data_IF_568404140953
#
_entry.id   IF_568404140953
#
_cell.length_a   1.000
_cell.length_b   1.000
_cell.length_c   1.000
_cell.angle_alpha   90.00
_cell.angle_beta   90.00
_cell.angle_gamma   90.00
#
_symmetry.space_group_name_H-M   'P 1'
#
loop_
_entity.id
_entity.type
_entity.pdbx_description
1 polymer ?
#
# COMPACT_ATOMS: atom_id res chain seq x y z
N UNK A 1 -17.61 -28.42 -16.21
CA UNK A 1 -17.76 -27.90 -14.65
C UNK A 1 -18.05 -26.30 -15.06
N UNK A 2 -17.52 -25.59 -15.91
CA UNK A 2 -17.73 -24.24 -16.07
C UNK A 2 -19.66 -23.85 -16.56
N UNK A 3 -20.05 -24.98 -17.40
CA UNK A 3 -21.55 -24.50 -17.95
C UNK A 3 -22.31 -25.03 -16.30
N UNK A 4 -22.62 -25.71 -15.48
CA UNK A 4 -23.16 -25.78 -13.81
C UNK A 4 -23.09 -25.02 -13.29
N UNK A 5 -21.73 -24.28 -13.38
CA UNK A 5 -21.79 -22.82 -12.23
C UNK A 5 -22.40 -21.75 -12.90
N UNK A 6 -22.34 -21.87 -14.57
CA UNK A 6 -22.83 -20.49 -15.42
C UNK A 6 -24.22 -20.74 -15.10
N UNK A 7 -25.21 -22.36 -14.93
CA UNK A 7 -26.59 -22.24 -15.15
C UNK A 7 -27.27 -21.66 -13.25
N UNK A 8 -26.23 -22.10 -12.14
CA UNK A 8 -26.16 -22.04 -10.44
C UNK A 8 -26.10 -20.40 -10.51
N UNK A 9 -25.58 -19.82 -10.99
CA UNK A 9 -25.26 -18.46 -10.90
C UNK A 9 -26.53 -17.65 -11.38
N UNK A 10 -27.18 -17.99 -13.11
CA UNK A 10 -28.60 -17.87 -13.40
C UNK A 10 -29.57 -18.03 -12.54
N UNK A 11 -29.42 -19.33 -12.24
CA UNK A 11 -30.66 -19.63 -11.12
C UNK A 11 -30.65 -18.83 -10.09
N UNK A 12 -29.68 -18.29 -9.35
CA UNK A 12 -29.58 -17.33 -8.20
C UNK A 12 -30.27 -16.27 -8.37
N UNK A 13 -29.77 -15.64 -9.17
CA UNK A 13 -30.07 -14.16 -10.18
C UNK A 13 -31.57 -14.35 -10.13
N UNK A 14 -31.89 -15.29 -10.94
CA UNK A 14 -33.54 -15.36 -10.93
C UNK A 14 -34.34 -15.55 -9.75
N UNK A 15 -34.20 -16.14 -8.59
CA UNK A 15 -34.27 -16.82 -6.88
C UNK A 15 -34.64 -15.45 -6.15
N UNK A 16 -33.41 -14.81 -6.77
CA UNK A 16 -33.03 -12.88 -6.35
C UNK A 16 -33.92 -12.71 -6.66
N UNK A 17 -34.66 -12.42 -7.81
CA UNK A 17 -35.29 -11.49 -8.31
C UNK A 17 -37.28 -11.72 -7.92
N UNK A 18 -37.10 -12.97 -7.85
CA UNK A 18 -38.30 -13.73 -7.48
C UNK A 18 -38.80 -13.46 -5.96
N UNK A 19 -37.91 -13.92 -5.24
CA UNK A 19 -38.01 -14.00 -3.74
C UNK A 19 -37.51 -12.39 -2.78
N UNK A 20 -37.36 -11.92 -3.62
CA UNK A 20 -37.04 -10.35 -3.37
C UNK A 20 -37.59 -9.25 -3.80
N UNK A 21 -37.42 -9.06 -5.20
CA UNK A 21 -37.80 -7.75 -5.80
C UNK A 21 -39.70 -8.27 -6.34
N UNK A 22 -39.51 -9.60 -5.72
CA UNK A 22 -41.08 -9.51 -5.99
C UNK A 22 -41.50 -9.82 -7.56
N UNK A 23 -40.58 -10.21 -8.64
CA UNK A 23 -41.24 -10.85 -10.60
C UNK A 23 -41.51 -11.64 -9.90
N UNK A 24 -42.15 -12.16 -11.60
CA UNK A 24 -43.16 -13.19 -11.80
C UNK A 24 -41.97 -14.13 -12.51
N UNK A 25 -42.61 -15.69 -12.39
CA UNK A 25 -41.59 -16.36 -13.08
C UNK A 25 -41.53 -16.30 -14.49
N UNK A 26 -42.21 -15.88 -15.40
CA UNK A 26 -42.43 -15.42 -16.74
C UNK A 26 -41.39 -14.36 -16.95
N UNK A 27 -41.32 -12.94 -16.15
CA UNK A 27 -40.14 -11.46 -16.23
C UNK A 27 -39.07 -12.61 -16.04
N UNK A 28 -38.84 -13.63 -14.98
CA UNK A 28 -37.21 -14.23 -15.20
C UNK A 28 -37.17 -15.21 -16.38
N UNK A 29 -37.67 -16.04 -16.97
CA UNK A 29 -37.26 -16.42 -18.36
C UNK A 29 -37.34 -15.60 -18.84
N UNK A 30 -38.32 -14.76 -19.28
CA UNK A 30 -37.87 -13.78 -20.64
C UNK A 30 -36.39 -13.39 -20.44
N UNK A 31 -35.91 -12.88 -19.41
CA UNK A 31 -34.61 -12.55 -19.28
C UNK A 31 -33.46 -13.41 -19.15
N UNK A 32 -33.74 -14.56 -19.59
CA UNK A 32 -33.19 -15.83 -19.41
C UNK A 32 -33.19 -16.78 -20.51
N UNK A 33 -33.56 -16.83 -22.02
CA UNK A 33 -34.49 -16.95 -22.87
C UNK A 33 -33.64 -18.35 -22.68
N UNK A 34 -32.24 -19.12 -22.65
CA UNK A 34 -31.41 -20.22 -23.44
C UNK A 34 -31.58 -21.54 -21.97
N UNK A 35 -32.20 -20.94 -21.19
CA UNK A 35 -32.39 -22.16 -20.47
C UNK A 35 -33.78 -22.43 -19.82
N UNK A 36 -34.75 -21.99 -19.89
CA UNK A 36 -36.02 -21.60 -19.26
C UNK A 36 -36.76 -22.72 -19.31
N UNK A 37 -36.30 -23.29 -20.27
CA UNK A 37 -36.83 -24.69 -19.87
C UNK A 37 -36.49 -25.61 -18.85
N UNK A 38 -35.19 -25.59 -17.99
CA UNK A 38 -34.58 -26.06 -16.87
C UNK A 38 -35.14 -25.40 -15.89
N UNK A 39 -34.99 -23.85 -16.11
CA UNK A 39 -34.79 -22.98 -15.14
C UNK A 39 -37.04 -22.93 -14.05
N UNK A 40 -37.78 -23.08 -15.35
CA UNK A 40 -39.20 -23.25 -14.78
C UNK A 40 -39.56 -23.61 -13.54
N UNK A 41 -39.05 -25.09 -13.55
CA UNK A 41 -39.69 -26.17 -13.01
C UNK A 41 -38.85 -25.94 -11.46
N UNK A 42 -37.95 -25.63 -11.45
CA UNK A 42 -37.10 -25.07 -10.10
C UNK A 42 -37.44 -23.90 -9.46
N UNK A 43 -37.49 -22.78 -10.23
CA UNK A 43 -38.67 -21.44 -9.92
C UNK A 43 -39.74 -21.77 -9.36
N UNK A 44 -40.75 -22.73 -9.67
CA UNK A 44 -42.29 -22.85 -9.48
C UNK A 44 -41.43 -23.98 -7.85
N UNK A 45 -41.19 -24.52 -7.62
CA UNK A 45 -40.72 -25.43 -6.44
C UNK A 45 -39.94 -24.33 -5.27
N UNK A 46 -39.03 -23.90 -5.71
CA UNK A 46 -38.53 -22.27 -4.93
C UNK A 46 -39.63 -21.88 -4.38
N UNK A 47 -41.08 -21.42 -5.44
CA UNK A 47 -41.99 -20.69 -4.55
C UNK A 47 -43.22 -21.37 -3.76
N UNK A 48 -43.34 -22.72 -4.15
CA UNK A 48 -44.44 -23.25 -3.27
C UNK A 48 -43.36 -23.93 -1.82
N UNK A 49 -41.95 -23.58 -1.92
CA UNK A 49 -41.36 -23.64 -1.18
C UNK A 49 -41.48 -22.50 -0.14
N UNK A 50 -41.42 -21.58 -0.82
CA UNK A 50 -41.41 -20.33 -0.04
C UNK A 50 -42.83 -20.06 0.82
N UNK A 51 -43.84 -20.13 0.25
CA UNK A 51 -45.39 -19.80 0.00
C UNK A 51 -45.57 -20.88 1.55
N UNK A 52 -45.34 -22.10 1.34
CA UNK A 52 -45.11 -23.59 2.25
C UNK A 52 -44.31 -23.19 3.69
N UNK A 53 -43.33 -22.04 3.45
CA UNK A 53 -42.48 -21.61 4.74
C UNK A 53 -43.22 -20.54 5.73
N UNK A 54 -44.92 -21.43 6.46
CA UNK A 54 -45.43 -20.90 7.50
C UNK A 54 -44.19 -20.89 8.96
N UNK A 55 -43.45 -21.74 9.21
CA UNK A 55 -42.02 -21.25 9.84
C UNK A 55 -41.23 -19.80 9.78
N UNK A 56 -42.02 -18.95 9.83
CA UNK A 56 -41.42 -17.14 10.59
C UNK A 56 -40.40 -17.93 12.04
N UNK A 57 -39.29 -17.23 11.95
CA UNK A 57 -38.38 -17.47 13.44
C UNK A 57 -39.18 -16.62 14.48
N UNK A 58 -38.99 -17.20 15.72
CA UNK A 58 -39.99 -16.18 16.82
C UNK A 58 -38.89 -15.30 16.60
N UNK A 59 -39.82 -13.60 17.15
CA UNK A 59 -38.86 -12.39 17.03
C UNK A 59 -38.16 -12.55 17.77
N UNK A 60 -37.82 -13.09 18.43
CA UNK A 60 -36.77 -13.25 20.11
C UNK A 60 -35.83 -13.62 19.65
N UNK A 61 -35.58 -15.07 18.81
CA UNK A 61 -34.81 -15.86 18.45
C UNK A 61 -34.24 -14.56 16.92
N UNK A 62 -34.57 -14.35 16.60
CA UNK A 62 -34.31 -12.98 15.58
C UNK A 62 -33.27 -12.09 16.05
N UNK A 63 -33.92 -11.33 17.37
CA UNK A 63 -33.56 -10.38 17.78
C UNK A 63 -31.83 -11.53 18.15
N UNK A 64 -32.05 -12.44 19.32
CA UNK A 64 -30.79 -12.88 19.63
C UNK A 64 -29.68 -13.33 18.16
N UNK A 65 -30.11 -13.57 17.65
CA UNK A 65 -29.12 -14.24 16.12
C UNK A 65 -28.58 -12.97 15.53
N UNK A 66 -29.14 -11.92 15.57
CA UNK A 66 -28.50 -10.77 15.06
C UNK A 66 -27.52 -9.97 15.98
N UNK A 67 -28.11 -9.97 17.43
CA UNK A 67 -26.81 -9.64 18.52
C UNK A 67 -25.76 -10.57 18.63
N UNK A 68 -25.82 -11.95 17.91
CA UNK A 68 -24.79 -12.77 18.24
C UNK A 68 -24.01 -12.97 16.93
N UNK A 69 -24.49 -12.39 15.91
CA UNK A 69 -23.90 -12.47 14.78
C UNK A 69 -22.91 -11.08 14.56
N UNK A 70 -23.69 -10.21 15.21
CA UNK A 70 -22.95 -8.73 15.29
C UNK A 70 -21.77 -8.93 16.44
N UNK A 71 -21.82 -9.39 17.66
CA UNK A 71 -20.64 -9.72 18.20
C UNK A 71 -19.52 -10.95 17.34
N UNK A 72 -19.89 -11.98 16.95
CA UNK A 72 -18.69 -12.66 16.24
C UNK A 72 -18.45 -11.46 14.75
N UNK A 73 -19.19 -10.48 14.07
CA UNK A 73 -18.51 -9.54 13.26
C UNK A 73 -17.42 -8.21 13.98
N UNK A 74 -17.81 -8.11 15.36
CA UNK A 74 -16.74 -7.27 16.04
C UNK A 74 -15.50 -7.83 16.56
N UNK A 75 -15.92 -9.38 16.89
CA UNK A 75 -14.17 -9.65 17.17
C UNK A 75 -13.28 -10.20 15.82
N UNK A 76 -14.01 -10.49 14.97
CA UNK A 76 -13.24 -10.38 13.33
C UNK A 76 -12.65 -9.12 13.07
N UNK A 77 -13.62 -8.30 13.16
CA UNK A 77 -12.59 -6.35 12.53
C UNK A 77 -11.83 -6.42 13.90
N UNK A 78 -11.85 -6.63 15.30
CA UNK A 78 -11.12 -6.14 16.30
C UNK A 78 -9.69 -6.96 16.16
N UNK A 79 -9.75 -8.12 15.39
CA UNK A 79 -8.71 -8.75 15.31
C UNK A 79 -7.63 -8.42 13.81
N UNK A 80 -8.62 -7.74 12.74
CA UNK A 80 -7.91 -7.10 11.88
C UNK A 80 -7.82 -5.81 11.33
N UNK A 81 -7.65 -5.04 12.90
CA UNK A 81 -6.96 -3.99 13.21
C UNK A 81 -5.72 -4.04 13.06
N UNK A 82 -5.52 -3.97 11.69
CA UNK A 82 -3.95 -4.26 11.69
C UNK A 82 -3.49 -2.69 12.18
N UNK A 83 -2.56 -2.54 12.89
CA UNK A 83 -1.64 -1.78 13.11
C UNK A 83 -1.13 -0.87 12.12
N UNK A 84 -1.39 0.63 12.23
CA UNK A 84 -1.18 1.83 11.73
C UNK A 84 0.17 1.38 10.68
N UNK A 85 1.46 1.35 11.50
CA UNK A 85 2.45 0.52 11.09
C UNK A 85 2.81 -0.74 10.56
N UNK A 86 1.85 -1.77 10.20
CA UNK A 86 1.76 -2.73 9.06
C UNK A 86 1.89 -2.23 7.81
N UNK A 87 1.23 -1.54 7.09
CA UNK A 87 1.81 -1.46 5.66
C UNK A 87 2.45 -0.02 5.35
N UNK A 88 3.62 0.28 6.27
CA UNK A 88 4.60 0.92 5.48
C UNK A 88 5.79 0.45 5.04
N UNK A 89 5.83 0.54 3.40
CA UNK A 89 6.63 -0.04 2.80
C UNK A 89 8.09 -0.25 3.12
N UNK A 90 8.86 -0.99 3.67
CA UNK A 90 10.23 -1.32 3.82
C UNK A 90 11.47 -0.17 3.33
N UNK A 91 10.45 0.38 2.25
CA UNK A 91 11.54 1.76 1.34
C UNK A 91 10.98 3.04 1.70
N UNK A 92 9.74 2.99 2.71
CA UNK A 92 9.98 4.05 3.06
C UNK A 92 10.23 4.77 3.90
N UNK A 93 10.56 3.68 4.97
CA UNK A 93 11.62 3.47 6.06
C UNK A 93 13.21 4.22 6.04
N UNK A 94 13.31 3.07 4.39
CA UNK A 94 15.05 3.82 3.77
C UNK A 94 14.93 5.10 3.23
N UNK A 95 13.77 5.42 2.41
CA UNK A 95 13.90 7.19 2.22
C UNK A 95 13.65 8.15 3.38
N UNK A 96 12.74 7.87 4.50
CA UNK A 96 12.68 8.53 5.92
C UNK A 96 14.00 9.13 6.01
N UNK A 97 14.89 7.35 6.56
CA UNK A 97 16.70 7.56 7.20
C UNK A 97 17.39 8.80 6.16
N UNK A 98 16.93 8.12 4.99
CA UNK A 98 18.02 9.09 3.77
C UNK A 98 17.65 10.66 4.00
N UNK A 99 16.39 11.31 3.82
CA UNK A 99 16.15 12.29 4.33
C UNK A 99 16.66 12.85 5.66
N UNK A 100 16.53 12.36 6.51
CA UNK A 100 17.22 12.81 7.70
C UNK A 100 18.34 12.77 7.43
N UNK A 101 19.32 11.86 7.03
CA UNK A 101 21.10 11.98 7.20
C UNK A 101 20.97 13.00 6.15
N UNK A 102 20.46 13.63 5.05
CA UNK A 102 20.82 14.29 3.91
C UNK A 102 20.71 15.77 5.00
N UNK A 103 19.12 16.25 5.38
CA UNK A 103 19.06 17.42 6.80
C UNK A 103 20.09 17.29 7.30
N UNK A 104 20.38 16.37 8.38
CA UNK A 104 21.75 16.47 9.48
C UNK A 104 22.71 16.58 8.76
N UNK A 105 22.97 15.55 7.32
CA UNK A 105 24.39 16.17 7.27
C UNK A 105 24.83 16.98 6.61
N UNK A 106 24.06 18.08 5.76
CA UNK A 106 24.55 19.13 4.59
C UNK A 106 24.75 20.21 5.76
N UNK A 107 24.48 20.51 7.20
CA UNK A 107 24.59 21.14 8.01
C UNK A 107 26.63 21.81 8.22
N UNK A 108 26.74 19.87 8.02
CA UNK A 108 28.72 19.96 8.69
C UNK A 108 29.42 20.64 7.41
N UNK A 109 28.62 20.26 6.14
CA UNK A 109 29.31 20.21 4.76
C UNK A 109 29.47 21.90 4.59
N UNK A 110 28.82 22.29 4.55
CA UNK A 110 28.85 24.15 5.04
C UNK A 110 29.99 24.65 5.43
N UNK A 111 30.01 23.85 6.88
CA UNK A 111 30.76 24.86 7.78
C UNK A 111 32.66 23.93 7.37
N UNK A 112 32.26 22.95 6.92
CA UNK A 112 33.59 21.75 6.93
C UNK A 112 34.38 22.34 5.53
N UNK A 113 34.16 23.22 4.67
CA UNK A 113 35.28 23.71 3.52
C UNK A 113 36.01 24.98 4.17
N UNK A 114 35.73 25.49 5.22
CA UNK A 114 36.57 26.81 5.80
C UNK A 114 37.49 25.65 7.04
N UNK A 115 37.26 24.12 7.08
CA UNK A 115 38.21 24.08 8.19
C UNK A 115 39.71 24.02 7.89
N UNK A 116 40.82 23.70 9.00
CA UNK A 116 41.82 23.38 8.61
C UNK A 116 42.43 22.49 8.85
N UNK A 117 43.59 21.72 8.28
CA UNK A 117 43.98 20.15 8.63
C UNK A 117 43.86 20.11 10.46
N UNK A 118 44.07 20.64 11.30
CA UNK A 118 44.44 20.40 12.49
C UNK A 118 42.62 20.21 13.24
N UNK A 119 41.41 21.14 12.28
CA UNK A 119 40.17 21.09 12.65
C UNK A 119 39.71 19.63 12.96
N UNK A 120 38.33 19.42 13.57
CA UNK A 120 37.74 18.36 13.94
C UNK A 120 36.97 18.35 12.65
N UNK A 121 36.60 18.97 11.28
CA UNK A 121 35.86 18.96 10.26
C UNK A 121 36.65 18.61 8.98
N UNK A 122 37.89 18.95 8.68
CA UNK A 122 38.63 18.25 8.36
C UNK A 122 38.41 17.00 7.84
N UNK A 123 38.15 16.10 8.02
CA UNK A 123 38.05 14.76 8.23
C UNK A 123 36.72 14.89 6.78
N UNK A 124 35.59 15.74 7.21
CA UNK A 124 34.38 15.55 6.50
C UNK A 124 34.43 16.54 5.17
N UNK A 125 35.62 17.63 5.12
CA UNK A 125 35.90 18.71 3.80
C UNK A 125 36.40 17.42 2.81
N UNK A 126 37.34 16.17 3.16
CA UNK A 126 38.56 15.40 2.25
C UNK A 126 37.08 14.37 1.71
N UNK A 127 36.22 13.63 2.60
CA UNK A 127 35.40 13.04 2.25
C UNK A 127 34.46 13.69 1.66
N UNK A 128 33.39 14.97 1.39
CA UNK A 128 32.64 15.57 0.19
C UNK A 128 33.80 15.52 -1.25
N UNK A 129 34.98 16.39 -0.77
CA UNK A 129 36.11 16.27 -2.19
C UNK A 129 35.80 15.23 -2.77
N UNK A 130 36.45 14.09 -2.07
CA UNK A 130 36.49 12.63 -2.76
C UNK A 130 34.74 11.93 -3.12
N UNK A 131 33.76 12.67 -3.09
CA UNK A 131 32.33 12.23 -3.32
C UNK A 131 31.95 12.84 -4.31
N UNK A 132 32.41 14.64 -4.60
CA UNK A 132 32.68 15.14 -5.75
C UNK A 132 33.43 14.45 -6.87
N UNK A 133 34.55 14.17 -6.77
CA UNK A 133 35.37 13.66 -7.35
C UNK A 133 34.88 11.94 -8.59
N UNK A 134 34.38 11.54 -7.55
CA UNK A 134 33.15 9.85 -7.96
C UNK A 134 31.96 10.12 -8.63
N UNK A 135 31.28 11.69 -7.75
CA UNK A 135 30.28 11.90 -8.91
C UNK A 135 30.39 12.63 -10.22
N UNK A 136 31.92 13.20 -10.62
CA UNK A 136 31.66 13.60 -11.61
C UNK A 136 32.28 12.70 -12.70
N UNK A 137 31.48 12.48 -14.22
CA UNK A 137 31.73 11.82 -14.98
C UNK A 137 33.05 11.82 -15.84
N UNK A 138 33.21 13.33 -15.84
CA UNK A 138 34.06 13.68 -16.84
C UNK A 138 35.45 13.57 -16.73
N UNK A 139 36.82 13.03 -17.20
CA UNK A 139 38.23 13.60 -16.98
C UNK A 139 38.89 14.81 -17.06
N UNK A 140 38.37 15.44 -17.42
CA UNK A 140 38.16 16.88 -17.45
C UNK A 140 37.69 17.77 -16.63
N UNK A 141 36.65 17.30 -15.95
CA UNK A 141 36.16 17.67 -14.71
C UNK A 141 36.67 17.13 -13.42
N UNK A 142 37.21 16.18 -13.68
CA UNK A 142 38.33 15.36 -12.31
C UNK A 142 39.40 16.27 -12.28
N UNK A 143 40.06 17.06 -13.66
CA UNK A 143 41.75 17.15 -13.53
C UNK A 143 41.20 18.49 -13.28
N UNK A 144 39.94 19.31 -13.57
CA UNK A 144 39.68 20.76 -12.61
C UNK A 144 39.75 20.58 -11.20
N UNK A 145 39.05 19.92 -10.81
CA UNK A 145 38.74 19.84 -9.48
C UNK A 145 40.00 19.54 -8.72
N UNK A 146 40.81 18.55 -9.28
CA UNK A 146 42.24 18.06 -8.80
C UNK A 146 43.26 19.49 -8.13
N UNK A 147 43.09 20.39 -9.58
CA UNK A 147 43.47 21.73 -9.89
C UNK A 147 42.69 22.16 -7.90
N UNK A 148 42.03 22.60 -8.30
CA UNK A 148 41.14 23.92 -7.32
C UNK A 148 41.60 22.64 -6.19
N UNK A 149 41.46 21.97 -5.66
CA UNK A 149 41.67 21.67 -4.36
C UNK A 149 43.63 21.22 -3.88
N UNK A 150 43.88 21.31 -4.77
CA UNK A 150 45.53 21.63 -4.48
C UNK A 150 46.20 23.28 -4.42
N UNK A 151 45.12 23.86 -5.09
CA UNK A 151 44.99 25.13 -4.85
C UNK A 151 44.83 25.48 -3.74
N UNK A 152 43.48 25.02 -2.51
CA UNK A 152 42.71 24.97 -1.55
C UNK A 152 44.18 24.27 -0.67
N UNK A 153 45.41 23.46 -0.80
CA UNK A 153 46.22 23.02 -0.14
C UNK A 153 47.09 23.87 -0.29
N UNK A 154 47.61 24.72 -0.76
CA UNK A 154 48.59 25.67 -1.29
C UNK A 154 48.49 26.71 -0.05
N UNK A 155 47.23 26.84 -0.04
CA UNK A 155 46.69 28.35 1.08
C UNK A 155 46.76 27.97 2.51
N UNK A 156 46.18 26.42 2.47
CA UNK A 156 46.30 25.90 4.27
C UNK A 156 47.75 25.94 4.44
N UNK A 157 48.87 25.45 3.96
CA UNK A 157 49.99 25.06 4.08
C UNK A 157 50.42 26.35 4.45
N UNK A 158 49.77 27.28 3.45
CA UNK A 158 50.78 28.99 4.14
C UNK A 158 49.95 29.21 5.45
N UNK A 159 48.87 29.07 5.55
CA UNK A 159 48.34 29.62 7.17
C UNK A 159 48.71 29.35 7.65
N UNK A 160 49.08 27.58 7.91
CA UNK A 160 49.88 26.68 9.02
C UNK A 160 51.02 27.63 8.69
N UNK A 161 51.80 27.64 8.61
CA UNK A 161 53.19 27.98 7.91
C UNK A 161 53.43 29.55 8.92
N UNK A 162 52.23 30.45 9.04
CA UNK A 162 52.07 31.53 9.65
C UNK A 162 51.49 31.42 11.22
N UNK A 163 50.86 30.90 11.50
CA UNK A 163 50.26 30.27 12.59
C UNK A 163 51.23 29.34 14.19
N UNK A 164 52.28 28.63 13.13
CA UNK A 164 53.75 28.60 13.83
C UNK A 164 54.94 29.49 13.77
#
# INVERSE_FOLDING_TARGET
MKKSREFDNVLNECLERLLVNGETIEQCLASCPKQATELKPLLQTALVAKNASVIQPRPEFKARARYQFHLALQEVAAKRSRPLFGWQPRWATAIAIVLILLLTGGSTVAAADNSMPDGPLYGVKLATEQVRLTLTPSELGKAQLYASFTDKRVLEIARMAKKG
#
